data_IF_743789440326
#
_entry.id   IF_743789440326
#
_cell.length_a   1.000
_cell.length_b   1.000
_cell.length_c   1.000
_cell.angle_alpha   90.00
_cell.angle_beta   90.00
_cell.angle_gamma   90.00
#
_symmetry.space_group_name_H-M   'P 1'
#
loop_
_entity.id
_entity.type
_entity.pdbx_description
1 polymer ?
#
# COMPACT_ATOMS: atom_id res chain seq x y z
N UNK A 1 -0.91 -24.84 -12.26
CA UNK A 1 0.82 -23.80 -12.48
C UNK A 1 1.25 -23.21 -12.48
N UNK A 2 1.96 -22.83 -11.46
CA UNK A 2 2.18 -21.63 -11.11
C UNK A 2 3.39 -21.11 -12.05
N UNK A 3 3.22 -19.62 -12.68
CA UNK A 3 4.32 -19.22 -13.45
C UNK A 3 5.35 -18.53 -12.35
N UNK A 4 6.06 -19.41 -11.94
CA UNK A 4 7.14 -19.00 -11.25
C UNK A 4 8.37 -18.40 -11.23
N UNK A 5 8.57 -18.04 -12.67
CA UNK A 5 9.35 -17.33 -13.24
C UNK A 5 9.17 -16.18 -14.04
N UNK A 6 8.89 -15.18 -13.21
CA UNK A 6 8.33 -13.31 -13.90
C UNK A 6 9.52 -12.78 -12.69
N UNK A 7 10.87 -12.52 -13.20
CA UNK A 7 11.60 -11.53 -12.69
C UNK A 7 10.95 -10.13 -12.49
N UNK A 8 11.11 -9.93 -10.88
CA UNK A 8 10.05 -8.66 -10.71
C UNK A 8 10.87 -7.84 -11.68
N UNK A 9 9.66 -6.62 -11.68
CA UNK A 9 10.28 -5.51 -13.02
C UNK A 9 10.32 -4.40 -11.07
N UNK A 10 11.93 -3.78 -11.12
CA UNK A 10 12.05 -3.05 -10.05
C UNK A 10 11.80 -1.42 -10.85
N UNK A 11 10.77 -0.98 -10.00
CA UNK A 11 10.50 0.43 -10.25
C UNK A 11 11.68 1.65 -10.07
N UNK A 12 12.13 1.42 -9.08
CA UNK A 12 12.92 2.39 -8.11
C UNK A 12 14.38 1.44 -6.84
N UNK A 13 15.62 1.98 -7.07
CA UNK A 13 16.41 0.97 -6.47
C UNK A 13 17.33 2.08 -5.34
N UNK A 14 17.51 1.72 -4.50
CA UNK A 14 18.77 2.55 -3.66
C UNK A 14 19.36 1.06 -2.85
N UNK A 15 20.67 1.20 -2.91
CA UNK A 15 21.46 0.00 -2.46
C UNK A 15 20.44 -1.02 -2.21
N UNK A 16 20.64 -1.74 -1.20
CA UNK A 16 19.81 -2.69 -0.84
C UNK A 16 18.24 -2.78 -1.31
N UNK A 17 17.85 -1.46 -0.93
CA UNK A 17 16.16 -1.58 -1.26
C UNK A 17 15.93 -1.32 -2.79
N UNK A 18 14.63 -2.23 -3.01
CA UNK A 18 14.11 -2.21 -4.03
C UNK A 18 12.63 -2.25 -3.79
N UNK A 19 12.14 -0.77 -4.99
CA UNK A 19 10.61 -0.43 -5.38
C UNK A 19 10.15 -1.35 -6.13
N UNK A 20 8.85 -1.81 -5.83
CA UNK A 20 7.99 -2.97 -6.98
C UNK A 20 6.85 -2.70 -6.54
N UNK A 21 5.92 -3.52 -7.38
CA UNK A 21 4.18 -3.18 -7.14
C UNK A 21 4.76 -4.63 -6.24
N UNK A 22 3.34 -4.82 -5.34
CA UNK A 22 2.91 -5.96 -4.98
C UNK A 22 1.52 -6.71 -5.45
N UNK A 23 2.17 -8.34 -5.63
CA UNK A 23 1.02 -8.88 -6.21
C UNK A 23 0.82 -10.14 -5.37
N UNK A 24 0.03 -11.39 -5.72
CA UNK A 24 -0.87 -12.41 -4.79
C UNK A 24 0.28 -13.18 -4.18
N UNK A 25 1.77 -13.42 -5.10
CA UNK A 25 2.85 -13.86 -4.21
C UNK A 25 3.08 -12.82 -3.01
N UNK A 26 3.16 -11.67 -2.36
CA UNK A 26 3.22 -10.54 -1.69
C UNK A 26 2.59 -11.24 0.03
N UNK A 27 1.63 -11.41 -0.22
CA UNK A 27 0.51 -11.50 0.21
C UNK A 27 0.66 -12.25 2.17
N UNK A 28 1.38 -12.84 2.21
CA UNK A 28 1.57 -13.47 3.26
C UNK A 28 3.03 -11.89 4.30
N UNK A 29 3.60 -11.60 3.67
CA UNK A 29 4.26 -9.94 3.89
C UNK A 29 3.51 -9.33 3.74
N UNK A 30 2.69 -8.72 2.90
CA UNK A 30 1.24 -7.57 3.45
C UNK A 30 0.44 -7.41 4.54
N UNK A 31 -0.19 -8.89 4.71
CA UNK A 31 -0.86 -8.98 5.63
C UNK A 31 0.24 -8.67 7.06
N UNK A 32 1.61 -9.32 7.45
CA UNK A 32 1.97 -9.01 8.61
C UNK A 32 2.53 -7.73 8.40
N UNK A 33 2.57 -6.97 7.53
CA UNK A 33 2.84 -5.47 7.56
C UNK A 33 1.85 -4.66 8.02
N UNK A 34 0.60 -5.07 7.48
CA UNK A 34 -0.71 -4.06 8.25
C UNK A 34 -1.25 -4.36 9.03
N UNK A 35 -0.98 -5.92 9.68
CA UNK A 35 -1.39 -6.39 10.98
C UNK A 35 -0.31 -5.62 12.43
N UNK A 36 1.32 -5.56 11.51
CA UNK A 36 1.88 -4.62 12.82
C UNK A 36 1.42 -3.19 12.71
N UNK A 37 1.10 -2.91 11.52
CA UNK A 37 0.87 -1.26 11.24
C UNK A 37 -0.34 -0.47 12.13
N UNK A 38 -1.43 -1.81 11.67
CA UNK A 38 -2.78 -1.65 12.70
C UNK A 38 -3.00 -2.04 14.21
N UNK A 39 -2.12 -2.54 14.45
CA UNK A 39 -1.80 -2.89 15.94
C UNK A 39 -3.07 -4.20 15.96
N UNK A 40 -3.83 -5.10 14.80
CA UNK A 40 -4.28 -6.00 14.77
C UNK A 40 -3.40 -7.41 15.21
N UNK A 41 -3.58 -8.42 16.06
CA UNK A 41 -3.23 -9.95 15.96
C UNK A 41 -4.32 -10.81 15.47
N UNK A 42 -3.38 -11.52 15.70
CA UNK A 42 -4.21 -12.90 14.41
C UNK A 42 -5.17 -13.50 15.84
N UNK A 43 -4.76 -13.50 17.51
CA UNK A 43 -5.70 -13.44 18.18
C UNK A 43 -6.80 -12.41 18.31
N UNK A 44 -6.66 -11.19 18.20
CA UNK A 44 -7.89 -10.81 18.38
C UNK A 44 -9.11 -11.42 17.02
N UNK A 45 -8.64 -11.42 15.88
CA UNK A 45 -9.26 -11.82 15.01
C UNK A 45 -10.00 -12.75 15.20
N UNK A 46 -9.70 -14.36 15.58
CA UNK A 46 -9.95 -15.33 16.23
C UNK A 46 -11.04 -15.30 17.54
N UNK A 47 -10.86 -14.13 18.10
CA UNK A 47 -11.59 -14.00 19.29
C UNK A 47 -12.85 -13.02 18.75
N UNK A 48 -12.90 -12.31 17.44
CA UNK A 48 -14.23 -11.69 16.44
C UNK A 48 -14.84 -12.81 15.73
N UNK A 49 -14.13 -13.93 15.72
CA UNK A 49 -14.98 -14.73 14.81
C UNK A 49 -14.47 -15.06 13.57
N UNK A 50 -13.22 -14.61 12.86
CA UNK A 50 -12.48 -14.85 11.86
C UNK A 50 -12.08 -16.63 11.96
N UNK A 51 -12.14 -16.81 11.15
CA UNK A 51 -11.32 -18.20 10.28
C UNK A 51 -9.81 -17.91 9.98
N UNK A 52 -9.17 -19.09 10.17
CA UNK A 52 -7.63 -18.71 9.90
C UNK A 52 -7.26 -18.67 8.25
N UNK A 53 -8.38 -19.39 7.38
CA UNK A 53 -8.31 -18.99 6.18
C UNK A 53 -8.77 -17.92 5.53
N UNK A 54 -10.14 -16.92 6.36
CA UNK A 54 -10.45 -15.89 6.21
C UNK A 54 -9.00 -14.54 6.54
N UNK A 55 -8.95 -15.11 7.45
CA UNK A 55 -7.35 -13.75 7.78
C UNK A 55 -6.44 -14.01 7.41
N UNK A 56 -6.15 -15.33 6.54
CA UNK A 56 -4.98 -15.76 5.72
C UNK A 56 -5.59 -14.53 4.33
N UNK A 57 -6.83 -15.32 3.28
CA UNK A 57 -7.41 -14.66 2.22
C UNK A 57 -7.87 -13.41 2.64
N UNK A 58 -8.21 -13.16 3.04
CA UNK A 58 -9.43 -11.56 3.27
C UNK A 58 -8.43 -10.36 2.35
N UNK A 59 -7.38 -10.02 2.29
CA UNK A 59 -6.73 -9.26 1.79
C UNK A 59 -6.58 -9.81 0.29
N UNK A 60 -6.27 -10.63 0.14
CA UNK A 60 -5.93 -10.78 -1.59
C UNK A 60 -6.77 -9.86 -2.56
N UNK A 61 -7.73 -10.10 -2.27
CA UNK A 61 -8.29 -8.82 -3.49
C UNK A 61 -7.80 -7.71 -3.43
N UNK A 62 -7.37 -7.00 -2.37
CA UNK A 62 -6.73 -5.72 -2.44
C UNK A 62 -4.99 -5.67 -3.09
N UNK A 63 -4.81 -7.14 -3.39
CA UNK A 63 -3.55 -7.11 -4.49
C UNK A 63 -3.63 -7.52 -5.53
N UNK A 64 -5.32 -7.73 -6.16
CA UNK A 64 -5.57 -8.19 -7.24
C UNK A 64 -6.44 -6.66 -7.87
N UNK A 65 -6.87 -5.80 -7.34
CA UNK A 65 -7.59 -5.10 -7.54
C UNK A 65 -7.24 -3.45 -7.58
N UNK A 66 -6.28 -3.35 -6.50
CA UNK A 66 -5.97 -1.86 -6.15
C UNK A 66 -4.24 -1.69 -6.34
N UNK A 67 -4.01 -0.81 -7.02
CA UNK A 67 -2.07 -0.41 -6.70
C UNK A 67 -1.68 -0.20 -5.77
N UNK A 68 -0.79 -1.35 -5.51
CA UNK A 68 0.00 -1.53 -4.39
C UNK A 68 1.64 -1.93 -4.42
N UNK A 69 2.53 -0.86 -3.97
CA UNK A 69 3.77 -0.61 -3.99
C UNK A 69 4.16 -0.53 -2.82
N UNK A 70 5.62 -1.06 -2.83
CA UNK A 70 6.44 -1.21 -1.71
C UNK A 70 7.83 -1.13 -2.05
N UNK A 71 8.98 -0.82 -0.72
CA UNK A 71 10.02 -1.16 -0.72
C UNK A 71 10.03 -2.31 0.06
N UNK A 72 11.55 -3.24 -0.54
CA UNK A 72 11.55 -4.63 -0.34
C UNK A 72 13.32 -3.92 0.13
N UNK A 73 13.62 -4.61 1.09
CA UNK A 73 14.84 -4.75 2.10
C UNK A 73 15.03 -6.11 1.58
N UNK A 74 16.17 -6.11 0.53
CA UNK A 74 16.22 -7.63 0.06
C UNK A 74 14.96 -8.05 -0.54
N UNK A 75 14.81 -9.39 -0.01
CA UNK A 75 13.13 -9.69 -0.54
C UNK A 75 12.33 -9.54 0.74
N UNK A 76 12.62 -8.62 1.38
CA UNK A 76 11.53 -8.42 2.92
C UNK A 76 11.11 -7.28 2.70
N UNK A 77 9.51 -7.06 2.56
CA UNK A 77 8.85 -5.67 2.39
C UNK A 77 8.96 -5.21 3.71
N UNK A 78 9.77 -3.92 3.31
CA UNK A 78 10.06 -3.07 4.46
C UNK A 78 8.75 -1.59 4.75
N UNK A 79 8.39 -1.19 3.40
CA UNK A 79 7.54 -0.07 3.71
C UNK A 79 6.63 -0.40 2.48
N UNK A 80 5.13 -0.01 2.40
CA UNK A 80 3.96 0.06 1.49
C UNK A 80 2.95 1.21 1.54
N UNK A 81 2.46 1.15 0.63
CA UNK A 81 1.29 1.80 -0.16
C UNK A 81 0.43 1.29 -1.15
N UNK A 82 -1.19 1.27 -0.59
CA UNK A 82 -2.02 0.86 -1.84
C UNK A 82 -2.85 2.14 -2.06
N UNK A 83 -3.34 2.24 -3.07
CA UNK A 83 -3.90 3.32 -3.78
C UNK A 83 -5.31 2.56 -4.47
N UNK A 84 -6.59 2.81 -4.11
CA UNK A 84 -7.70 2.30 -5.28
C UNK A 84 -8.16 3.05 -6.08
N UNK A 85 -8.57 2.87 -6.97
CA UNK A 85 -8.36 3.80 -8.16
C UNK A 85 -10.33 3.51 -7.87
N UNK A 86 -10.84 5.06 -7.33
CA UNK A 86 -12.21 5.36 -6.78
C UNK A 86 -12.77 6.25 -7.71
N UNK A 87 -14.10 6.50 -7.77
CA UNK A 87 -14.58 7.44 -8.27
C UNK A 87 -15.42 8.67 -6.95
N UNK A 88 -15.38 10.04 -7.08
CA UNK A 88 -16.29 11.21 -6.08
C UNK A 88 -16.68 11.80 -7.06
N UNK A 89 -18.46 11.89 -6.44
CA UNK A 89 -19.39 13.03 -6.85
C UNK A 89 -18.73 14.64 -6.44
N UNK A 90 -18.64 15.45 -7.57
CA UNK A 90 -17.90 16.94 -7.27
C UNK A 90 -18.93 17.53 -7.71
N UNK A 91 -19.75 18.37 -7.11
CA UNK A 91 -20.98 19.39 -7.90
C UNK A 91 -21.52 18.77 -9.20
N UNK A 92 -22.14 16.95 -8.97
CA UNK A 92 -22.44 16.79 -10.28
C UNK A 92 -21.68 16.20 -10.78
N UNK A 93 -20.40 16.19 -11.42
CA UNK A 93 -19.40 15.54 -11.88
C UNK A 93 -19.17 14.42 -11.21
N UNK A 94 -19.09 13.12 -11.92
CA UNK A 94 -18.12 12.03 -11.75
C UNK A 94 -16.62 12.17 -11.85
N UNK A 95 -15.30 12.19 -11.12
CA UNK A 95 -14.25 12.46 -11.01
C UNK A 95 -13.43 10.86 -10.62
N UNK A 96 -12.48 10.37 -11.30
CA UNK A 96 -11.56 9.49 -10.97
C UNK A 96 -10.36 10.24 -10.12
N UNK A 97 -10.82 9.13 -8.68
CA UNK A 97 -9.86 9.35 -7.58
C UNK A 97 -8.66 8.51 -7.22
N UNK A 98 -7.66 8.70 -6.56
CA UNK A 98 -6.85 7.85 -5.65
C UNK A 98 -6.93 7.83 -4.14
N UNK A 99 -7.71 6.79 -3.54
CA UNK A 99 -7.87 6.35 -2.35
C UNK A 99 -6.91 6.14 -1.53
N UNK A 100 -5.84 6.65 -0.78
CA UNK A 100 -4.94 6.25 -0.29
C UNK A 100 -5.08 5.40 0.82
N UNK A 101 -4.17 4.26 1.07
CA UNK A 101 -4.74 3.60 2.39
C UNK A 101 -3.02 2.58 2.68
N UNK A 102 -3.43 1.65 3.85
CA UNK A 102 -2.08 1.27 3.91
C UNK A 102 -0.95 1.40 4.09
N UNK A 103 -0.54 2.77 4.23
CA UNK A 103 0.53 3.40 4.53
C UNK A 103 1.75 2.86 5.47
N UNK A 104 2.19 2.25 5.00
CA UNK A 104 3.05 0.93 6.39
C UNK A 104 4.78 0.98 6.26
N UNK A 105 4.82 1.52 7.35
CA UNK A 105 6.57 1.21 7.44
C UNK A 105 6.80 0.45 8.80
N UNK A 106 8.27 -1.18 8.56
CA UNK A 106 8.47 -1.47 10.12
C UNK A 106 9.50 -0.43 10.53
N UNK A 107 9.56 -0.65 11.66
CA UNK A 107 10.37 0.52 12.50
C UNK A 107 11.75 0.13 12.62
N UNK A 108 12.45 -1.06 11.84
CA UNK A 108 14.04 -1.06 11.58
C UNK A 108 14.34 0.10 10.58
N UNK A 109 13.10 0.09 9.21
CA UNK A 109 12.85 0.97 8.00
C UNK A 109 12.97 2.44 8.48
N UNK A 110 12.44 3.08 9.15
CA UNK A 110 11.72 4.08 9.66
C UNK A 110 12.58 5.02 9.23
N UNK A 111 12.59 6.51 9.32
CA UNK A 111 13.22 7.83 8.97
C UNK A 111 14.46 7.28 7.59
N UNK A 112 14.33 7.04 6.92
CA UNK A 112 15.06 6.57 5.92
C UNK A 112 14.27 7.21 4.39
N UNK A 113 13.01 7.88 4.29
CA UNK A 113 12.18 8.49 3.41
C UNK A 113 11.74 7.59 2.11
N UNK A 114 11.65 6.25 3.02
CA UNK A 114 11.08 5.04 1.74
C UNK A 114 9.59 5.64 1.96
N UNK A 115 8.75 6.03 2.63
CA UNK A 115 7.02 6.39 2.59
C UNK A 115 7.06 7.57 1.41
N UNK A 116 8.18 8.88 1.89
CA UNK A 116 7.98 9.89 0.75
C UNK A 116 8.58 9.67 -0.99
N UNK A 117 9.21 8.57 -0.86
CA UNK A 117 9.29 7.96 -2.45
C UNK A 117 8.24 7.51 -2.93
N UNK A 118 7.69 6.66 -2.03
CA UNK A 118 6.65 5.49 -2.30
C UNK A 118 5.41 6.95 -2.73
N UNK A 119 4.94 7.56 -2.12
CA UNK A 119 3.94 8.74 -2.37
C UNK A 119 4.76 9.86 -3.64
N UNK A 120 5.56 10.04 -3.79
CA UNK A 120 5.93 10.46 -5.09
C UNK A 120 5.34 9.70 -6.11
N UNK A 121 6.08 8.01 -6.14
CA UNK A 121 5.80 7.57 -7.14
C UNK A 121 4.16 7.33 -7.18
N UNK A 122 3.20 7.38 -6.00
CA UNK A 122 2.15 6.94 -6.29
C UNK A 122 1.36 8.52 -7.12
N UNK A 123 1.37 9.39 -6.95
CA UNK A 123 1.53 10.51 -7.34
C UNK A 123 1.76 10.77 -8.70
N UNK A 124 2.73 10.16 -9.14
CA UNK A 124 3.43 9.79 -10.87
C UNK A 124 2.34 9.04 -11.48
N UNK A 125 2.06 7.44 -10.87
CA UNK A 125 0.94 6.51 -11.12
C UNK A 125 -0.52 7.32 -11.66
N UNK A 126 -0.78 7.91 -10.24
CA UNK A 126 -1.87 8.72 -10.46
C UNK A 126 -2.53 9.62 -11.31
N UNK A 127 -1.65 10.51 -11.45
CA UNK A 127 -1.32 11.60 -12.92
C UNK A 127 -1.46 10.68 -13.96
N UNK A 128 -0.84 9.41 -14.78
CA UNK A 128 -0.72 9.01 -15.35
C UNK A 128 -2.42 8.11 -15.70
N UNK A 129 -2.81 7.92 -14.93
CA UNK A 129 -3.99 7.34 -14.67
C UNK A 129 -5.41 8.29 -14.62
N UNK A 130 -4.95 9.44 -14.75
CA UNK A 130 -5.75 10.60 -14.47
C UNK A 130 -6.57 11.03 -13.64
N UNK A 131 -6.52 10.37 -12.46
CA UNK A 131 -7.19 10.81 -11.80
C UNK A 131 -6.51 12.30 -10.69
N UNK A 132 -7.56 13.13 -10.54
CA UNK A 132 -7.23 14.50 -10.68
C UNK A 132 -7.21 15.00 -8.95
N UNK A 133 -7.71 13.66 -8.54
CA UNK A 133 -8.25 14.28 -6.74
C UNK A 133 -7.39 12.48 -6.01
N UNK A 134 -7.44 12.80 -4.66
CA UNK A 134 -6.76 11.96 -3.83
C UNK A 134 -7.42 12.36 -2.86
N UNK A 135 -7.60 11.00 -2.05
CA UNK A 135 -8.59 11.02 -0.21
C UNK A 135 -7.51 10.25 0.27
N UNK A 136 -7.23 10.27 1.78
CA UNK A 136 -6.17 9.17 2.45
C UNK A 136 -7.56 10.06 4.09
N UNK A 137 -6.86 9.14 4.62
CA UNK A 137 -7.55 9.11 6.37
C UNK A 137 -6.06 9.32 7.25
N UNK A 138 -5.92 10.30 7.52
CA UNK A 138 -4.33 10.82 7.78
C UNK A 138 -4.24 10.17 9.41
N UNK A 139 -3.41 9.25 9.59
CA UNK A 139 -2.69 9.07 11.05
C UNK A 139 -2.43 10.00 11.89
N UNK A 140 -1.40 11.60 10.88
CA UNK A 140 -0.96 12.49 11.14
C UNK A 140 -1.17 13.60 10.37
N UNK A 141 -1.54 14.47 10.22
CA UNK A 141 -1.92 15.67 9.15
C UNK A 141 -0.58 16.24 9.05
N UNK A 142 0.01 16.57 9.57
CA UNK A 142 1.29 17.55 9.54
C UNK A 142 2.30 16.53 8.50
N UNK A 143 2.58 15.27 8.69
CA UNK A 143 3.08 14.39 7.82
C UNK A 143 2.69 13.98 6.42
N UNK A 144 1.04 14.17 6.21
CA UNK A 144 0.82 14.24 4.88
C UNK A 144 0.64 15.34 4.27
N UNK A 145 0.77 16.70 5.32
CA UNK A 145 0.86 18.24 4.47
C UNK A 145 2.48 18.71 3.69
N UNK A 146 3.23 17.68 4.21
CA UNK A 146 4.42 18.09 3.61
C UNK A 146 4.22 17.43 2.02
N UNK A 147 3.33 16.26 2.00
CA UNK A 147 3.37 15.55 0.97
C UNK A 147 2.31 15.90 0.02
N UNK A 148 1.62 17.38 0.06
CA UNK A 148 0.69 17.96 -0.79
C UNK A 148 -1.00 17.71 -0.33
N UNK A 149 -1.33 16.87 0.82
CA UNK A 149 -2.24 16.73 1.26
C UNK A 149 -3.06 17.32 2.32
N UNK A 150 -4.60 18.08 1.85
CA UNK A 150 -4.94 19.49 2.92
C UNK A 150 -6.30 18.69 3.41
N UNK A 151 -7.16 19.72 4.58
CA UNK A 151 -8.10 18.61 5.22
C UNK A 151 -8.83 19.82 4.25
#
# INVERSE_FOLDING_TARGET
MQDQNKTPIYLETNGDFRMRELDKGDLDQFNALLQYAFQVTTKELFETGWAQDEIKYAKRPILEEAYVIGWFYKDRLASMIVVYHMQVNVHDNIMDMGGITGVATYPEYAGRGLIHSLMRRVLDYMNKQQMPLSFLCPYSIPFYRKMGWEI
#
